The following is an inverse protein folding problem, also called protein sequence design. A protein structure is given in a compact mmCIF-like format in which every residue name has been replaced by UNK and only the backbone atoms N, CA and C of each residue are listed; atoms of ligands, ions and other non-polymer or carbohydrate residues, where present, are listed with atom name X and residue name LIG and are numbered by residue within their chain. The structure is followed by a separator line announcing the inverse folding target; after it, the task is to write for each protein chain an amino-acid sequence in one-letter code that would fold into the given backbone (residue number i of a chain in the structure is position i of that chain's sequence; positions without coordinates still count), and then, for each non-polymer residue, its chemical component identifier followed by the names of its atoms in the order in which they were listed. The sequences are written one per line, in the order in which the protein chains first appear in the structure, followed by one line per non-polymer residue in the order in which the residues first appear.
data_IF_102926141449
#
_entry.id   IF_102926141449
#
_cell.length_a   1.000
_cell.length_b   1.000
_cell.length_c   1.000
_cell.angle_alpha   90.00
_cell.angle_beta   90.00
_cell.angle_gamma   90.00
#
_symmetry.space_group_name_H-M   'P 1'
#
loop_
_entity.id
_entity.type
_entity.pdbx_description
1 polymer ?
#
# COMPACT_ATOMS: atom_id res chain seq x y z
N UNK A 1 5.01 -22.78 -11.53
CA UNK A 1 4.54 -23.31 -10.41
C UNK A 1 3.60 -21.61 -9.93
N UNK A 2 3.31 -22.38 -8.81
CA UNK A 2 2.36 -21.69 -7.82
C UNK A 2 3.16 -21.64 -6.75
N UNK A 3 3.78 -20.57 -6.17
CA UNK A 3 3.84 -20.00 -4.65
C UNK A 3 3.36 -20.70 -3.68
N UNK A 4 2.54 -20.83 -3.49
CA UNK A 4 1.69 -21.42 -2.46
C UNK A 4 0.41 -21.96 -2.76
N UNK A 5 0.47 -23.33 -2.09
CA UNK A 5 -0.84 -24.26 -2.50
C UNK A 5 -2.24 -23.50 -2.38
N UNK A 6 -3.11 -23.73 -3.10
CA UNK A 6 -4.08 -23.14 -2.77
C UNK A 6 -4.96 -23.70 -1.59
N UNK A 7 -5.14 -23.02 -0.47
CA UNK A 7 -5.86 -23.23 0.82
C UNK A 7 -7.84 -23.52 0.88
N UNK A 8 -7.86 -24.30 1.09
CA UNK A 8 -9.67 -24.50 1.27
C UNK A 8 -9.95 -22.97 1.66
N UNK A 9 -11.31 -22.85 1.31
CA UNK A 9 -12.46 -22.00 1.36
C UNK A 9 -12.70 -22.18 2.90
N UNK A 10 -12.06 -21.07 4.09
CA UNK A 10 -12.32 -20.93 5.26
C UNK A 10 -13.85 -21.06 5.31
N UNK A 11 -14.60 -21.34 6.00
CA UNK A 11 -15.73 -21.38 6.05
C UNK A 11 -16.65 -20.20 7.00
N UNK A 12 -17.70 -19.68 6.13
CA UNK A 12 -18.41 -18.13 7.10
C UNK A 12 -18.50 -18.75 8.58
N UNK A 13 -18.54 -18.21 9.55
CA UNK A 13 -18.25 -18.31 11.07
C UNK A 13 -19.38 -17.19 11.42
N UNK A 14 -20.17 -17.40 12.31
CA UNK A 14 -20.71 -16.14 13.10
C UNK A 14 -19.60 -15.89 14.45
N UNK A 15 -19.97 -14.09 13.78
CA UNK A 15 -19.34 -13.52 15.09
C UNK A 15 -19.32 -14.20 16.51
N UNK A 16 -18.78 -14.58 17.13
CA UNK A 16 -18.66 -15.04 18.93
C UNK A 16 -19.26 -13.85 20.31
N UNK A 17 -20.01 -14.02 20.68
CA UNK A 17 -20.45 -12.91 21.42
C UNK A 17 -19.07 -12.82 22.75
N UNK A 18 -18.33 -13.68 23.02
CA UNK A 18 -17.25 -13.67 23.93
C UNK A 18 -15.72 -14.25 22.60
N UNK A 19 -14.66 -13.80 23.69
CA UNK A 19 -13.64 -13.82 22.90
C UNK A 19 -13.22 -13.71 20.91
N UNK A 20 -13.65 -12.73 20.57
CA UNK A 20 -13.81 -11.97 19.45
C UNK A 20 -12.20 -11.57 19.19
N UNK A 21 -11.51 -11.27 20.33
CA UNK A 21 -9.93 -11.11 19.41
C UNK A 21 -9.22 -12.26 19.29
N UNK A 22 -9.77 -13.78 19.91
CA UNK A 22 -9.16 -14.76 19.50
C UNK A 22 -9.75 -15.21 18.22
N UNK A 23 -10.76 -14.92 17.99
CA UNK A 23 -11.67 -15.51 17.26
C UNK A 23 -10.82 -14.36 15.90
N UNK A 24 -10.54 -13.61 15.86
CA UNK A 24 -10.41 -12.56 14.37
C UNK A 24 -9.06 -13.02 14.07
N UNK A 25 -8.00 -12.84 15.47
CA UNK A 25 -7.17 -13.94 15.00
C UNK A 25 -6.56 -14.76 14.45
N UNK A 26 -7.45 -16.24 15.18
CA UNK A 26 -7.13 -17.20 14.00
C UNK A 26 -8.11 -16.91 12.64
N UNK A 27 -9.22 -16.34 12.42
CA UNK A 27 -9.10 -15.94 10.94
C UNK A 27 -8.45 -15.68 10.16
N UNK A 28 -7.63 -14.16 10.81
CA UNK A 28 -6.75 -13.67 10.03
C UNK A 28 -5.18 -14.88 9.88
N UNK A 29 -4.71 -15.59 10.91
CA UNK A 29 -3.86 -16.60 10.52
C UNK A 29 -4.54 -18.15 9.47
N UNK A 30 -5.71 -18.75 9.73
CA UNK A 30 -6.29 -19.24 8.49
C UNK A 30 -6.19 -18.66 7.63
N UNK A 31 -6.47 -17.38 6.76
CA UNK A 31 -6.66 -16.32 5.60
C UNK A 31 -5.12 -16.34 5.29
N UNK A 32 -4.12 -16.03 5.92
CA UNK A 32 -2.62 -15.82 6.03
C UNK A 32 -2.11 -17.73 5.39
N UNK A 33 -2.53 -18.81 5.71
CA UNK A 33 -2.50 -19.88 4.78
C UNK A 33 -1.98 -20.24 4.08
N UNK A 34 -3.10 -19.77 2.62
CA UNK A 34 -2.87 -20.07 0.95
C UNK A 34 -3.84 -19.14 0.56
N UNK A 35 -3.41 -18.94 -0.58
CA UNK A 35 -4.51 -17.89 -1.68
C UNK A 35 -5.69 -18.47 -1.67
N UNK A 36 -6.69 -16.99 -1.41
CA UNK A 36 -8.33 -17.98 -1.90
C UNK A 36 -8.84 -16.74 -2.08
N UNK A 37 -10.18 -16.90 -2.68
CA UNK A 37 -11.34 -16.06 -3.50
C UNK A 37 -11.45 -15.20 -2.04
N UNK A 38 -11.62 -13.87 -2.21
CA UNK A 38 -12.58 -13.16 -0.98
C UNK A 38 -13.90 -13.80 -0.54
N UNK A 39 -13.95 -13.61 1.06
CA UNK A 39 -15.24 -14.07 1.33
C UNK A 39 -16.10 -13.49 1.72
N UNK A 40 -17.37 -13.98 1.48
CA UNK A 40 -18.68 -12.92 1.64
C UNK A 40 -18.89 -12.65 2.76
N UNK A 41 -19.28 -11.22 2.96
CA UNK A 41 -19.94 -10.48 4.35
C UNK A 41 -18.60 -9.44 3.95
N UNK A 42 -19.02 -8.33 5.27
CA UNK A 42 -18.33 -7.24 5.25
C UNK A 42 -17.40 -7.75 6.12
N UNK A 43 -17.72 -8.62 7.76
CA UNK A 43 -16.59 -8.50 8.49
C UNK A 43 -15.57 -9.08 8.20
N UNK A 44 -15.71 -10.72 7.72
CA UNK A 44 -14.94 -11.38 6.96
C UNK A 44 -13.77 -10.48 6.06
N UNK A 45 -14.26 -9.85 5.22
CA UNK A 45 -14.00 -9.09 4.10
C UNK A 45 -12.59 -8.22 4.47
N UNK A 46 -13.26 -7.52 5.43
CA UNK A 46 -11.89 -6.96 6.76
C UNK A 46 -10.84 -7.50 7.39
N UNK A 47 -10.98 -9.03 8.10
CA UNK A 47 -10.07 -9.81 8.54
C UNK A 47 -9.09 -10.06 7.43
N UNK A 48 -10.33 -10.57 6.17
CA UNK A 48 -9.24 -11.25 5.12
C UNK A 48 -8.61 -10.12 4.43
N UNK A 49 -8.58 -8.51 4.54
CA UNK A 49 -7.71 -7.72 3.79
C UNK A 49 -6.70 -7.61 5.24
N UNK A 50 -6.87 -7.80 6.37
CA UNK A 50 -5.72 -7.99 7.28
C UNK A 50 -4.86 -8.90 7.33
N UNK A 51 -5.23 -10.24 6.86
CA UNK A 51 -4.36 -10.93 6.21
C UNK A 51 -3.80 -10.96 4.99
N UNK A 52 -3.84 -10.54 4.01
CA UNK A 52 -3.21 -9.68 2.54
C UNK A 52 -2.20 -9.46 2.92
N UNK A 53 -1.18 -8.71 4.06
CA UNK A 53 0.24 -7.95 4.16
C UNK A 53 0.55 -9.33 4.61
N UNK A 54 0.51 -10.02 5.70
CA UNK A 54 0.99 -11.81 6.05
C UNK A 54 1.18 -12.40 5.12
N UNK A 55 0.29 -12.71 3.93
CA UNK A 55 0.03 -13.74 2.66
C UNK A 55 1.18 -13.13 1.64
N UNK A 56 1.04 -11.47 1.24
CA UNK A 56 2.02 -11.23 0.43
C UNK A 56 3.79 -11.13 1.43
N UNK A 57 3.78 -10.85 2.56
CA UNK A 57 5.38 -11.31 3.32
C UNK A 57 5.57 -12.76 3.15
N UNK A 58 4.39 -13.91 3.23
CA UNK A 58 5.04 -15.29 2.92
C UNK A 58 5.66 -15.04 1.75
N UNK A 59 4.27 -14.96 0.37
CA UNK A 59 5.28 -14.74 -1.04
C UNK A 59 6.35 -14.43 -1.11
N UNK A 60 6.81 -13.41 -0.51
CA UNK A 60 7.79 -12.61 -0.83
C UNK A 60 9.23 -13.26 -0.26
N UNK A 61 8.89 -13.82 0.87
CA UNK A 61 10.01 -14.60 1.58
C UNK A 61 9.96 -16.07 1.04
N UNK A 62 9.48 -16.57 0.56
CA UNK A 62 9.20 -17.86 -0.18
C UNK A 62 10.02 -17.88 -1.73
N UNK A 63 9.90 -16.43 -2.25
CA UNK A 63 10.82 -16.04 -3.68
C UNK A 63 11.97 -15.07 -3.23
N UNK A 64 13.01 -15.73 -3.39
CA UNK A 64 14.40 -14.31 -3.24
C UNK A 64 14.29 -14.01 -4.11
N UNK A 65 13.92 -13.89 -5.30
CA UNK A 65 14.05 -13.44 -6.97
C UNK A 65 13.16 -12.23 -6.49
N UNK A 66 12.00 -12.38 -6.22
CA UNK A 66 10.92 -11.61 -6.22
C UNK A 66 11.10 -10.68 -5.01
N UNK A 67 12.02 -11.39 -4.09
CA UNK A 67 11.84 -9.73 -2.68
C UNK A 67 13.07 -9.23 -3.41
N UNK A 68 14.18 -9.50 -4.21
CA UNK A 68 15.31 -8.95 -4.29
C UNK A 68 14.59 -7.69 -5.24
N UNK A 69 13.68 -8.14 -6.50
CA UNK A 69 12.89 -7.23 -7.43
C UNK A 69 12.18 -6.28 -6.41
N UNK A 70 11.61 -6.55 -5.32
CA UNK A 70 10.59 -5.67 -4.60
C UNK A 70 11.48 -5.06 -4.27
N UNK A 71 12.65 -5.06 -3.16
CA UNK A 71 13.59 -4.54 -2.78
C UNK A 71 14.76 -3.75 -2.95
N UNK A 72 14.59 -3.64 -4.86
CA UNK A 72 15.90 -2.76 -5.15
C UNK A 72 15.17 -1.41 -5.42
N UNK A 73 14.14 -0.61 -5.30
CA UNK A 73 13.50 0.14 -5.37
C UNK A 73 13.70 1.01 -3.90
N UNK A 74 13.65 0.40 -3.02
CA UNK A 74 13.27 0.87 -1.45
C UNK A 74 14.88 0.87 -0.99
N UNK A 75 15.51 -0.25 -1.47
CA UNK A 75 17.14 -0.39 -1.35
C UNK A 75 17.91 1.50 -2.19
N UNK A 76 17.89 1.57 -3.75
CA UNK A 76 18.28 2.19 -4.53
C UNK A 76 17.53 4.27 -3.25
N UNK A 77 16.54 4.02 -3.05
CA UNK A 77 15.56 5.23 -2.23
C UNK A 77 16.57 5.50 -0.63
N UNK A 78 16.43 4.78 0.10
CA UNK A 78 17.55 4.16 1.12
C UNK A 78 18.80 4.52 1.38
N UNK A 79 19.44 4.11 0.07
CA UNK A 79 20.91 4.57 -0.78
C UNK A 79 21.46 6.11 -0.64
N UNK A 80 20.13 6.76 -1.95
CA UNK A 80 19.80 7.63 -1.78
C UNK A 80 19.84 8.81 -0.61
N UNK A 81 19.16 8.44 0.16
CA UNK A 81 18.65 9.17 1.64
C UNK A 81 19.65 8.57 2.51
N UNK A 82 20.47 8.11 2.47
CA UNK A 82 21.76 7.98 2.87
C UNK A 82 23.10 8.70 2.78
N UNK A 83 22.89 8.92 1.10
CA UNK A 83 23.87 9.69 0.74
C UNK A 83 23.75 11.19 1.15
N UNK A 84 22.50 11.35 1.21
CA UNK A 84 21.82 12.75 1.68
C UNK A 84 22.23 13.33 2.86
N UNK A 85 21.76 12.37 3.56
CA UNK A 85 21.99 12.51 5.37
C UNK A 85 23.67 12.75 5.47
N UNK A 86 24.09 11.60 5.17
CA UNK A 86 25.94 11.86 5.37
C UNK A 86 26.77 12.65 4.69
N UNK A 87 26.22 13.89 3.76
CA UNK A 87 26.41 14.43 2.95
C UNK A 87 26.14 16.19 3.86
N UNK A 88 24.97 16.02 4.55
CA UNK A 88 24.45 17.20 5.31
C UNK A 88 24.65 16.97 6.45
N UNK A 89 25.04 16.01 7.11
CA UNK A 89 26.06 16.00 8.36
C UNK A 89 27.69 16.11 8.79
N UNK A 90 27.90 17.52 8.71
CA UNK A 90 29.63 17.93 8.52
C UNK A 90 30.17 17.70 10.09
N UNK A 91 28.92 17.05 11.03
CA UNK A 91 29.64 17.23 12.26
C UNK A 91 30.23 15.42 12.64
N UNK A 92 30.98 14.75 12.52
CA UNK A 92 31.35 13.76 13.47
C UNK A 92 30.62 13.50 14.75
N UNK A 93 29.58 12.79 15.26
CA UNK A 93 29.52 12.49 16.83
C UNK A 93 27.67 12.64 17.25
N UNK A 94 27.10 12.70 15.97
CA UNK A 94 25.75 13.00 16.56
C UNK A 94 24.85 11.55 15.72
N UNK A 95 25.07 10.69 15.80
CA UNK A 95 24.02 9.64 14.99
C UNK A 95 22.39 9.94 14.95
N UNK A 96 21.77 10.40 16.22
CA UNK A 96 20.70 10.93 15.85
C UNK A 96 20.50 11.99 15.47
N UNK A 97 21.12 13.04 14.48
CA UNK A 97 20.84 14.32 13.87
C UNK A 97 21.06 13.23 12.28
N UNK A 98 21.74 12.49 12.25
CA UNK A 98 22.23 11.55 10.93
C UNK A 98 20.37 10.46 10.80
N UNK A 99 20.27 10.00 11.76
CA UNK A 99 19.02 9.51 11.88
C UNK A 99 17.61 10.39 11.38
N UNK A 100 17.22 11.66 12.03
CA UNK A 100 16.66 12.38 11.70
C UNK A 100 16.64 13.05 10.47
N UNK A 101 17.46 13.52 9.96
CA UNK A 101 17.74 13.92 8.26
C UNK A 101 17.58 12.76 7.69
N UNK A 102 18.60 11.32 7.47
CA UNK A 102 17.50 10.27 6.85
C UNK A 102 16.41 10.13 6.75
N UNK A 103 15.03 10.18 7.59
CA UNK A 103 13.61 9.95 7.97
C UNK A 103 13.29 11.48 7.17
N UNK A 104 13.36 12.00 7.50
CA UNK A 104 13.20 13.52 7.03
C UNK A 104 13.15 13.38 5.20
N UNK A 105 14.08 12.93 4.89
CA UNK A 105 14.41 12.71 3.37
C UNK A 105 13.79 11.73 2.81
N UNK A 106 13.82 10.95 3.76
CA UNK A 106 13.07 9.72 3.31
C UNK A 106 11.25 9.58 3.05
N UNK A 107 10.96 10.26 4.14
CA UNK A 107 9.67 10.85 4.30
C UNK A 107 9.27 11.94 2.88
N UNK A 108 10.48 12.99 2.52
CA UNK A 108 10.19 13.97 1.25
C UNK A 108 10.30 13.27 -0.10
N UNK A 109 10.83 11.91 0.08
CA UNK A 109 10.99 11.56 -1.01
C UNK A 109 10.35 10.05 -1.73
N UNK A 110 9.50 10.44 -0.56
CA UNK A 110 8.22 9.15 -0.38
C UNK A 110 7.48 8.95 -1.47
N UNK A 111 7.33 10.01 -2.66
CA UNK A 111 5.87 10.40 -3.37
C UNK A 111 7.21 9.56 -4.79
N UNK A 112 8.03 10.09 -4.79
CA UNK A 112 8.97 9.69 -5.83
C UNK A 112 9.38 8.13 -6.39
N UNK A 113 9.71 7.35 -5.57
CA UNK A 113 9.90 5.85 -6.25
C UNK A 113 8.51 5.34 -6.88
N UNK A 114 7.25 5.85 -6.03
CA UNK A 114 6.15 5.58 -6.63
C UNK A 114 5.74 5.58 -8.25
N UNK A 115 6.21 6.95 -8.52
CA UNK A 115 6.07 7.37 -9.86
C UNK A 115 7.81 7.06 -10.89
N UNK A 116 8.91 6.85 -10.27
CA UNK A 116 9.71 6.58 -11.47
C UNK A 116 9.95 5.05 -11.17
N UNK A 117 9.34 4.04 -10.40
CA UNK A 117 9.63 3.00 -10.16
C UNK A 117 8.08 2.36 -11.00
N UNK A 118 6.96 3.03 -11.14
CA UNK A 118 5.72 2.83 -11.38
C UNK A 118 5.39 1.65 -11.98
N UNK A 119 6.04 1.54 -13.63
CA UNK A 119 6.35 0.41 -14.80
C UNK A 119 6.70 -0.92 -14.01
N UNK A 120 7.81 -0.51 -12.79
CA UNK A 120 8.82 -1.61 -12.16
C UNK A 120 7.72 -2.15 -11.40
N UNK A 121 6.67 -1.83 -10.46
CA UNK A 121 6.03 -2.06 -9.53
C UNK A 121 4.75 -3.05 -10.10
N UNK A 122 4.30 -2.33 -11.66
CA UNK A 122 3.20 -3.24 -12.23
C UNK A 122 3.51 -4.50 -12.97
N UNK A 123 5.08 -4.34 -13.56
CA UNK A 123 5.27 -5.72 -13.48
C UNK A 123 5.59 -6.79 -12.99
N UNK A 124 6.10 -5.72 -11.37
CA UNK A 124 5.94 -7.15 -10.50
C UNK A 124 5.12 -7.31 -9.60
N UNK A 125 3.92 -6.75 -10.02
CA UNK A 125 2.36 -7.16 -9.91
C UNK A 125 1.92 -8.30 -10.50
N UNK A 126 1.85 -7.90 -11.91
CA UNK A 126 1.81 -9.00 -12.78
C UNK A 126 2.46 -10.42 -12.37
N UNK A 127 3.58 -10.33 -12.19
CA UNK A 127 4.37 -11.28 -11.88
C UNK A 127 3.93 -12.33 -10.82
N UNK A 128 3.85 -11.12 -9.13
CA UNK A 128 3.48 -11.94 -8.46
C UNK A 128 1.69 -12.54 -8.26
N UNK A 129 0.98 -11.91 -9.54
CA UNK A 129 -0.52 -12.19 -9.97
C UNK A 129 0.13 -13.78 -10.37
N UNK A 130 0.82 -14.13 -11.29
CA UNK A 130 0.48 -15.01 -12.04
C UNK A 130 1.38 -16.04 -11.42
N UNK A 131 2.63 -15.86 -10.14
CA UNK A 131 2.97 -16.96 -9.31
C UNK A 131 1.97 -17.23 -8.35
N UNK A 132 1.21 -16.66 -7.65
CA UNK A 132 0.03 -16.94 -6.92
C UNK A 132 -1.01 -17.86 -7.37
N UNK A 133 -1.09 -18.16 -9.14
CA UNK A 133 -2.16 -18.89 -9.74
C UNK A 133 -3.25 -18.13 -10.02
N UNK A 134 -3.62 -16.60 -9.87
CA UNK A 134 -4.48 -16.26 -10.61
C UNK A 134 -5.00 -16.03 -11.52
N UNK A 135 -4.33 -16.56 -12.66
CA UNK A 135 -4.69 -16.79 -14.26
C UNK A 135 -3.56 -15.84 -14.89
N UNK A 136 -3.84 -15.56 -16.06
CA UNK A 136 -2.89 -14.73 -17.04
C UNK A 136 -3.42 -13.25 -16.90
N UNK A 137 -2.09 -12.21 -16.93
CA UNK A 137 -2.35 -11.07 -16.55
C UNK A 137 -1.45 -10.54 -17.14
N UNK A 138 -1.35 -9.02 -17.87
CA UNK A 138 -0.34 -8.11 -18.66
C UNK A 138 -0.46 -6.82 -17.02
N UNK A 139 0.97 -7.02 -17.35
CA UNK A 139 1.95 -5.34 -16.58
C UNK A 139 0.62 -4.42 -17.39
N UNK A 140 0.35 -3.30 -16.09
CA UNK A 140 -0.47 -2.13 -16.42
C UNK A 140 0.52 -1.36 -16.78
N UNK A 141 1.51 -0.80 -17.67
CA UNK A 141 2.35 -0.05 -17.96
C UNK A 141 1.80 1.23 -18.45
N UNK A 142 1.85 1.96 -17.29
CA UNK A 142 1.39 3.55 -17.55
C UNK A 142 2.34 4.42 -18.37
N UNK A 143 1.76 5.62 -19.34
CA UNK A 143 3.17 6.52 -19.95
C UNK A 143 2.79 7.67 -19.05
N UNK A 144 4.28 8.29 -18.98
CA UNK A 144 4.49 9.16 -17.89
C UNK A 144 4.02 10.13 -17.84
N UNK A 145 3.19 10.65 -18.75
CA UNK A 145 2.44 12.11 -18.72
C UNK A 145 0.86 11.38 -17.62
N UNK A 146 0.57 10.82 -17.20
CA UNK A 146 -0.08 9.55 -17.08
C UNK A 146 -0.37 9.72 -15.21
N UNK A 147 1.07 9.39 -15.20
CA UNK A 147 1.96 9.18 -13.71
C UNK A 147 1.70 10.55 -12.63
N UNK A 148 2.68 11.68 -13.62
CA UNK A 148 2.45 12.87 -13.89
C UNK A 148 1.11 13.67 -13.08
N UNK A 149 0.24 13.03 -14.46
CA UNK A 149 -1.26 13.99 -13.86
C UNK A 149 -1.82 13.40 -12.69
N UNK A 150 -1.48 12.12 -11.81
CA UNK A 150 -1.71 11.66 -10.96
C UNK A 150 -0.78 12.06 -9.50
N UNK A 151 0.20 11.96 -9.83
CA UNK A 151 1.14 13.09 -8.66
C UNK A 151 0.36 14.44 -8.45
N UNK A 152 0.13 15.15 -9.40
CA UNK A 152 -0.11 16.54 -9.23
C UNK A 152 -1.62 16.33 -8.54
N UNK A 153 -2.75 15.49 -9.14
CA UNK A 153 -3.75 15.38 -8.49
C UNK A 153 -3.83 15.08 -6.76
N UNK A 154 -2.78 13.89 -6.94
CA UNK A 154 -2.30 13.70 -5.46
C UNK A 154 -1.79 14.56 -4.22
N UNK A 155 -0.81 15.36 -4.70
CA UNK A 155 -0.50 16.82 -4.46
C UNK A 155 -1.46 17.32 -3.64
N UNK A 156 -2.32 18.01 -4.87
CA UNK A 156 -3.41 18.74 -4.58
C UNK A 156 -4.26 18.34 -3.38
N UNK A 157 -4.57 17.04 -3.78
CA UNK A 157 -6.04 16.21 -2.30
C UNK A 157 -4.98 16.25 -1.27
N UNK A 158 -3.56 16.21 -1.00
CA UNK A 158 -2.80 16.66 -0.06
C UNK A 158 -2.92 17.81 1.00
N UNK A 159 -3.07 18.67 -0.56
CA UNK A 159 -2.67 20.14 0.21
C UNK A 159 -3.94 20.60 0.74
N UNK A 160 -5.16 20.19 -0.12
CA UNK A 160 -6.51 20.71 -0.22
C UNK A 160 -6.98 20.37 1.42
N UNK A 161 -6.74 18.92 1.47
CA UNK A 161 -7.31 18.05 2.27
C UNK A 161 -6.33 17.87 3.69
N UNK A 162 -5.66 17.72 3.82
CA UNK A 162 -4.44 17.13 4.87
C UNK A 162 -3.73 18.42 5.81
N UNK A 163 -3.28 19.48 4.94
CA UNK A 163 -2.87 20.57 5.04
C UNK A 163 -3.81 21.60 6.49
N UNK A 164 -5.02 21.76 5.73
CA UNK A 164 -6.04 22.32 6.69
C UNK A 164 -6.13 22.24 8.07
N UNK A 165 -6.47 20.77 7.97
CA UNK A 165 -6.48 19.94 9.19
C UNK A 165 -5.24 19.90 9.98
N UNK A 166 -4.09 19.78 9.86
CA UNK A 166 -2.80 20.20 10.80
C UNK A 166 -2.68 21.91 10.72
N UNK A 167 -3.33 22.51 10.40
CA UNK A 167 -3.18 24.00 10.86
C UNK A 167 -4.53 23.96 11.47
N UNK A 168 -5.45 23.73 11.63
CA UNK A 168 -6.34 23.28 13.20
C UNK A 168 -5.74 22.78 14.24
N UNK A 169 -5.46 21.41 14.05
CA UNK A 169 -4.98 20.60 14.61
C UNK A 169 -4.20 21.48 15.94
N UNK A 170 -2.84 22.33 15.05
CA UNK A 170 -1.98 23.14 15.71
C UNK A 170 -2.31 24.13 16.60
N UNK A 171 -4.03 25.16 16.34
CA UNK A 171 -4.57 25.78 16.99
C UNK A 171 -4.91 25.15 18.48
N UNK A 172 -4.82 23.94 19.05
CA UNK A 172 -5.52 23.34 19.99
C UNK A 172 -4.43 23.23 20.72
N UNK A 173 -3.81 24.11 22.16
CA UNK A 173 -2.31 24.47 22.84
C UNK A 173 -2.63 22.64 23.75
N UNK A 174 -1.58 21.65 24.12
CA UNK A 174 -1.43 20.62 24.91
C UNK A 174 -1.77 19.49 23.80
N UNK A 175 -2.76 19.34 23.10
CA UNK A 175 -3.19 17.55 22.70
C UNK A 175 -2.57 17.73 21.11
N UNK A 176 -2.51 19.08 20.52
CA UNK A 176 -2.58 19.25 19.03
C UNK A 176 -1.36 18.82 18.32
N UNK A 177 -0.73 18.06 19.00
CA UNK A 177 1.12 17.73 18.18
C UNK A 177 1.06 16.56 18.34
N UNK A 178 -0.22 15.63 19.53
CA UNK A 178 -0.39 14.04 19.49
C UNK A 178 -1.35 13.96 18.30
N UNK A 179 -1.99 15.10 18.49
CA UNK A 179 -3.96 14.51 17.31
C UNK A 179 -2.90 15.07 16.07
N UNK A 180 -1.81 15.96 15.39
CA UNK A 180 -1.37 15.56 14.50
C UNK A 180 -0.73 15.15 13.64
N UNK A 181 0.26 14.22 14.96
CA UNK A 181 0.85 12.81 14.48
C UNK A 181 -0.12 11.62 14.15
N UNK A 182 -1.17 11.78 15.38
CA UNK A 182 -1.59 10.06 14.83
C UNK A 182 -2.57 10.70 13.55
N UNK A 183 -2.83 11.96 12.93
CA UNK A 183 -3.60 12.22 11.81
C UNK A 183 -2.89 11.63 11.06
N UNK A 184 -2.05 12.65 10.98
CA UNK A 184 -0.66 12.25 9.79
C UNK A 184 -0.05 10.79 9.45
N UNK A 185 -0.13 10.21 10.56
CA UNK A 185 0.52 8.90 11.07
C UNK A 185 -1.12 7.64 10.25
N UNK A 186 -2.15 8.15 10.36
CA UNK A 186 -3.30 7.20 9.90
C UNK A 186 -3.41 7.39 8.35
N UNK A 187 -3.01 8.88 8.09
CA UNK A 187 -3.48 8.93 6.50
C UNK A 187 -2.24 9.05 5.87
N UNK A 188 -0.86 8.52 6.18
CA UNK A 188 0.50 8.23 5.79
C UNK A 188 -0.08 6.85 5.63
N UNK A 189 -0.14 5.81 6.14
CA UNK A 189 -1.20 4.75 6.52
C UNK A 189 -2.01 4.32 5.41
N UNK A 190 -2.92 5.06 5.11
CA UNK A 190 -4.22 5.01 4.85
C UNK A 190 -3.74 5.25 2.82
N UNK A 191 -2.90 6.47 2.94
CA UNK A 191 -2.04 6.44 1.41
C UNK A 191 -1.23 5.43 0.75
N UNK A 192 0.00 5.15 1.66
CA UNK A 192 0.21 3.73 1.14
C UNK A 192 -0.53 2.57 1.10
N UNK A 193 -1.27 2.69 1.31
CA UNK A 193 -2.11 1.26 1.21
C UNK A 193 -3.18 1.42 0.04
N UNK A 194 -3.79 3.13 -0.41
CA UNK A 194 -4.34 3.33 -1.68
C UNK A 194 -3.21 3.02 -3.04
N UNK A 195 -2.42 3.56 -2.45
CA UNK A 195 -0.82 3.79 -3.68
C UNK A 195 -0.52 2.16 -3.98
N UNK A 196 -0.50 1.00 -2.86
CA UNK A 196 -0.12 -0.12 -3.07
C UNK A 196 -1.50 -1.03 -3.58
N UNK A 197 -2.36 -0.82 -3.62
CA UNK A 197 -3.87 -1.23 -4.17
C UNK A 197 -3.87 -0.59 -5.66
N UNK A 198 -3.80 0.72 -5.73
CA UNK A 198 -3.40 1.22 -7.52
C UNK A 198 -2.31 0.69 -8.08
N UNK A 199 -1.62 0.33 -7.78
CA UNK A 199 -0.26 -0.63 -8.01
C UNK A 199 -0.46 -2.01 -8.53
N UNK A 200 -0.78 -2.73 -7.61
CA UNK A 200 -1.15 -4.04 -7.80
C UNK A 200 -2.78 -4.31 -8.93
N UNK A 201 -3.00 -2.90 -9.35
CA UNK A 201 -4.16 -3.02 -10.52
C UNK A 201 -3.15 -3.76 -11.92
N UNK A 202 -3.58 -5.08 -12.28
CA UNK A 202 -3.20 -5.56 -13.57
C UNK A 202 -4.15 -5.30 -14.93
N UNK A 203 -3.81 -5.87 -16.12
CA UNK A 203 -4.65 -5.62 -17.17
C UNK A 203 -4.71 -7.43 -17.46
N UNK A 204 -5.81 -7.77 -17.59
CA UNK A 204 -6.45 -8.82 -18.08
C UNK A 204 -6.01 -9.25 -19.40
N UNK A 205 -6.24 -10.61 -20.14
CA UNK A 205 -5.61 -10.64 -21.24
C UNK A 205 -6.92 -10.36 -22.16
N UNK A 206 -6.60 -9.38 -23.80
CA UNK A 206 -7.11 -8.85 -24.39
C UNK A 206 -7.73 -7.25 -23.78
N UNK A 207 -7.28 -6.71 -22.52
CA UNK A 207 -8.11 -5.54 -22.45
C UNK A 207 -7.04 -4.37 -23.23
N UNK A 208 -7.63 -3.53 -22.72
CA UNK A 208 -6.67 -1.91 -23.70
C UNK A 208 -6.21 -1.80 -22.48
N UNK A 209 -5.08 -0.22 -22.01
CA UNK A 209 -4.62 0.49 -20.94
C UNK A 209 -6.16 1.15 -20.75
N UNK A 210 -6.73 1.61 -21.98
CA UNK A 210 -7.79 2.67 -21.38
C UNK A 210 -9.07 1.99 -20.71
N UNK A 211 -9.14 0.54 -20.74
CA UNK A 211 -10.12 -0.20 -20.36
C UNK A 211 -9.98 -0.37 -18.58
N UNK A 212 -8.30 -1.21 -18.77
CA UNK A 212 -7.92 -1.30 -17.18
C UNK A 212 -8.35 0.20 -16.25
N UNK A 213 -7.68 1.44 -17.25
CA UNK A 213 -7.88 2.80 -16.04
C UNK A 213 -9.17 2.70 -15.63
N UNK A 214 -10.08 2.82 -16.93
CA UNK A 214 -11.57 2.81 -16.60
C UNK A 214 -12.11 1.88 -15.06
N UNK A 215 -11.68 1.02 -15.29
CA UNK A 215 -12.14 -0.09 -14.15
C UNK A 215 -11.05 0.54 -12.75
N UNK A 216 -10.26 1.32 -12.36
CA UNK A 216 -9.70 1.53 -11.11
C UNK A 216 -10.95 3.25 -11.11
N UNK A 217 -10.83 3.63 -12.12
CA UNK A 217 -11.93 5.06 -11.94
C UNK A 217 -13.25 4.85 -11.46
N UNK A 218 -13.72 3.82 -12.03
CA UNK A 218 -15.26 3.28 -11.68
C UNK A 218 -15.17 2.55 -10.16
N UNK A 219 -13.76 2.31 -9.72
CA UNK A 219 -14.31 1.53 -8.16
C UNK A 219 -14.20 2.86 -7.08
N UNK A 220 -13.01 3.93 -7.68
CA UNK A 220 -13.20 5.09 -6.57
C UNK A 220 -13.96 5.94 -6.47
N UNK A 221 -14.67 5.47 -7.53
CA UNK A 221 -16.00 6.89 -7.76
C UNK A 221 -17.39 5.70 -7.15
N UNK A 222 -17.37 4.42 -6.87
CA UNK A 222 -18.40 3.53 -6.78
C UNK A 222 -18.46 3.79 -5.00
N UNK A 223 -17.70 4.15 -4.27
CA UNK A 223 -17.71 4.21 -2.89
C UNK A 223 -17.62 5.07 -2.27
N UNK A 224 -17.49 6.98 -3.10
CA UNK A 224 -18.03 7.93 -3.61
C UNK A 224 -19.77 7.92 -3.19
N UNK A 225 -20.44 7.24 -4.12
CA UNK A 225 -21.66 7.53 -4.27
C UNK A 225 -22.48 6.08 -2.84
N UNK A 226 -21.80 5.20 -2.88
CA UNK A 226 -22.54 4.13 -1.59
C UNK A 226 -22.52 4.97 -0.27
N UNK A 227 -21.82 5.92 0.03
CA UNK A 227 -22.08 6.88 1.08
C UNK A 227 -23.31 7.96 0.99
N UNK A 228 -23.66 8.13 0.01
CA UNK A 228 -24.84 9.13 -0.19
C UNK A 228 -25.97 8.40 -0.49
N UNK A 229 -26.29 7.41 0.01
CA UNK A 229 -27.66 6.51 -0.33
C UNK A 229 -27.98 5.62 0.15
N UNK A 230 -27.57 6.01 1.79
CA UNK A 230 -28.34 5.21 3.42
C UNK A 230 -28.84 6.56 4.08
#
# INVERSE_FOLDING_TARGET
MSLLPPAPPVPVANRPRRGVVRWAVQRIRAYARGVQAPPAGNAEQTLYGFAQPILGARVLLADPELLKEALYPAGMLAAACALYASLGTETYGHWGIWFKSFYKAFAALAPLPSFFFANHYARLAAMIRWRMGFGACGPREMPWRLLAGRMIRQALIVAVGVAPLLIVARLVPAIGDFVSAAVLGIWSLHWVVADAFDDAQVCLPGESLKAACSRGCVTSWRSTRAARSR
#
